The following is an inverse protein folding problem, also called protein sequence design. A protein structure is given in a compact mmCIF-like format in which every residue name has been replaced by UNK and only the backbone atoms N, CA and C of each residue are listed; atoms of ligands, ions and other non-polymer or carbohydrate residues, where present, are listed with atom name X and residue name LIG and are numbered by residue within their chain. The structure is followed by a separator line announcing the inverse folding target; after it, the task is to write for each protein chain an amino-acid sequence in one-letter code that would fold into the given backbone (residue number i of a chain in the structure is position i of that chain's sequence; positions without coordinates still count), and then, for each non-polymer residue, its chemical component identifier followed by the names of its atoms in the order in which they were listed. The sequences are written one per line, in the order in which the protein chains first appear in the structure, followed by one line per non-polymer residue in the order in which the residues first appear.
data_IF_567583571948
#
_entry.id   IF_567583571948
#
_cell.length_a   1.000
_cell.length_b   1.000
_cell.length_c   1.000
_cell.angle_alpha   90.00
_cell.angle_beta   90.00
_cell.angle_gamma   90.00
#
_symmetry.space_group_name_H-M   'P 1'
#
loop_
_entity.id
_entity.type
_entity.pdbx_description
1 polymer ?
#
# COMPACT_ATOMS: atom_id res chain seq x y z
N UNK A 1 -9.39 5.48 7.61
CA UNK A 1 -10.85 6.25 7.64
C UNK A 1 -11.75 5.30 8.38
N UNK A 2 -11.21 3.87 8.50
CA UNK A 2 -12.54 2.94 9.72
C UNK A 2 -12.60 3.85 11.06
N UNK A 3 -13.83 4.02 11.23
CA UNK A 3 -14.08 4.80 12.73
C UNK A 3 -13.79 4.09 13.30
N UNK A 4 -12.90 4.42 14.68
CA UNK A 4 -12.55 3.77 15.88
C UNK A 4 -11.70 2.81 15.93
N UNK A 5 -11.01 2.96 14.75
CA UNK A 5 -9.88 1.83 14.47
C UNK A 5 -8.97 2.38 13.45
N UNK A 6 -9.16 2.58 12.84
CA UNK A 6 -8.40 3.28 11.62
C UNK A 6 -7.63 4.39 12.20
N UNK A 7 -6.30 4.19 12.00
CA UNK A 7 -4.66 5.14 11.99
C UNK A 7 -4.97 6.79 12.55
N UNK A 8 -5.93 7.18 11.92
CA UNK A 8 -6.47 8.57 11.81
C UNK A 8 -7.51 8.68 13.16
N UNK A 9 -7.94 7.87 13.59
CA UNK A 9 -8.77 7.70 15.21
C UNK A 9 -8.03 7.93 16.41
N UNK A 10 -6.55 7.13 16.03
CA UNK A 10 -5.57 7.34 16.99
C UNK A 10 -4.48 8.42 17.10
N UNK A 11 -4.92 8.98 16.60
CA UNK A 11 -4.03 10.20 16.03
C UNK A 11 -4.15 11.54 17.48
N UNK A 12 -4.98 11.53 17.86
CA UNK A 12 -5.41 12.67 19.07
C UNK A 12 -4.25 12.48 20.30
N UNK A 13 -3.37 11.11 19.95
CA UNK A 13 -2.94 11.37 21.61
C UNK A 13 -1.30 11.88 20.74
N UNK A 14 -0.96 12.10 19.59
CA UNK A 14 -0.04 13.39 18.81
C UNK A 14 -0.68 14.92 19.40
N UNK A 15 -0.01 15.47 19.67
CA UNK A 15 -0.05 16.95 19.94
C UNK A 15 0.19 17.63 18.86
N UNK A 16 -0.69 17.50 17.46
CA UNK A 16 -0.87 17.84 16.35
C UNK A 16 -2.01 18.79 15.58
N UNK A 17 -1.99 19.61 15.19
CA UNK A 17 -3.08 20.80 14.87
C UNK A 17 -4.57 19.99 14.25
N UNK A 18 -4.30 18.97 13.62
CA UNK A 18 -5.54 18.01 13.32
C UNK A 18 -4.96 16.91 12.36
N UNK A 19 -5.52 15.51 12.69
CA UNK A 19 -5.46 14.40 12.08
C UNK A 19 -3.74 14.32 11.15
N UNK A 20 -4.67 14.71 10.01
CA UNK A 20 -3.68 14.83 8.31
C UNK A 20 -2.61 16.03 8.43
N UNK A 21 -2.12 16.49 9.46
CA UNK A 21 -1.12 16.95 9.56
C UNK A 21 0.38 16.46 9.79
N UNK A 22 -0.20 15.09 10.27
CA UNK A 22 1.22 14.11 10.47
C UNK A 22 1.76 13.76 9.17
N UNK A 23 1.21 13.87 8.18
CA UNK A 23 1.51 13.52 6.54
C UNK A 23 1.53 14.91 5.97
N UNK A 24 1.36 15.92 6.53
CA UNK A 24 1.77 17.19 5.55
C UNK A 24 3.30 17.62 5.52
N UNK A 25 3.72 17.93 4.67
CA UNK A 25 5.27 17.99 4.41
C UNK A 25 5.67 19.38 4.84
N UNK A 26 4.91 20.21 5.13
CA UNK A 26 5.15 21.88 5.45
C UNK A 26 4.60 21.41 7.28
N UNK A 27 4.21 20.89 7.83
CA UNK A 27 4.03 20.26 9.64
C UNK A 27 5.53 19.74 9.59
N UNK A 28 5.77 18.31 8.93
CA UNK A 28 6.99 18.24 9.22
C UNK A 28 8.00 18.55 9.09
N UNK A 29 8.44 19.94 8.42
CA UNK A 29 9.88 20.62 8.17
C UNK A 29 9.66 21.49 9.69
N UNK A 30 8.53 21.43 10.51
CA UNK A 30 8.24 22.60 11.43
C UNK A 30 8.51 21.56 13.08
N UNK A 31 8.26 20.14 12.66
CA UNK A 31 7.79 18.87 14.39
C UNK A 31 8.21 17.72 13.38
N UNK A 32 8.87 16.95 13.06
CA UNK A 32 9.02 15.99 12.26
C UNK A 32 9.00 14.46 13.37
N UNK A 33 8.97 15.06 14.47
CA UNK A 33 8.78 14.21 15.84
C UNK A 33 7.28 13.23 15.72
N UNK A 34 6.03 13.44 15.40
CA UNK A 34 5.02 12.89 15.47
C UNK A 34 4.86 11.34 14.59
N UNK A 35 5.29 12.00 13.26
CA UNK A 35 5.46 11.30 12.45
C UNK A 35 6.45 9.72 12.59
N UNK A 36 7.76 10.48 13.37
CA UNK A 36 8.47 9.14 13.77
C UNK A 36 8.28 8.20 14.37
N UNK A 37 7.29 9.16 15.50
CA UNK A 37 6.56 8.14 16.38
C UNK A 37 5.30 7.16 16.20
N UNK A 38 4.82 7.28 14.85
CA UNK A 38 3.91 6.80 14.58
C UNK A 38 4.57 5.95 13.04
N UNK A 39 5.68 6.31 12.63
CA UNK A 39 5.96 5.42 11.67
C UNK A 39 6.98 4.00 12.31
N UNK A 40 7.04 3.76 13.92
CA UNK A 40 7.79 2.87 14.31
C UNK A 40 6.63 1.73 14.44
N UNK A 41 5.13 2.41 14.39
CA UNK A 41 4.20 1.10 13.91
C UNK A 41 4.14 1.00 12.93
N UNK A 42 3.90 1.68 12.00
CA UNK A 42 4.15 1.24 10.28
C UNK A 42 5.73 0.59 9.89
N UNK A 43 6.37 0.22 10.36
CA UNK A 43 7.28 0.10 9.87
C UNK A 43 7.07 -1.44 9.24
N UNK A 44 7.77 -2.03 7.91
CA UNK A 44 7.43 -3.24 7.68
C UNK A 44 8.27 -4.29 9.22
N UNK A 45 7.41 -5.42 9.44
CA UNK A 45 7.90 -6.41 10.50
C UNK A 45 7.00 -6.35 11.43
N UNK A 46 6.20 -5.63 12.05
CA UNK A 46 5.08 -5.72 12.80
C UNK A 46 3.83 -6.47 12.63
N UNK A 47 3.87 -6.44 10.84
CA UNK A 47 2.40 -7.03 10.58
C UNK A 47 3.20 -8.31 8.97
N UNK A 48 1.64 -8.73 9.04
CA UNK A 48 2.58 -10.00 8.53
C UNK A 48 1.53 -9.81 7.06
N UNK A 49 1.80 -10.41 6.09
CA UNK A 49 0.82 -10.53 4.73
C UNK A 49 -0.62 -11.52 5.06
N UNK A 50 -1.75 -11.41 4.43
CA UNK A 50 -2.58 -12.05 4.83
C UNK A 50 -3.31 -12.89 3.47
N UNK A 51 -4.10 -13.12 3.42
CA UNK A 51 -4.58 -13.97 2.66
C UNK A 51 -4.79 -13.88 1.11
N UNK A 52 -5.17 -12.05 1.49
CA UNK A 52 -5.19 -11.77 -0.20
C UNK A 52 -4.09 -10.84 -0.73
N UNK A 53 -2.86 -10.97 0.16
CA UNK A 53 -2.07 -10.65 -0.28
C UNK A 53 -1.43 -11.53 -1.14
N UNK A 54 -1.20 -13.09 -0.66
CA UNK A 54 -1.10 -14.58 -1.06
C UNK A 54 -1.78 -14.66 -2.45
N UNK A 55 -2.85 -14.03 -2.84
CA UNK A 55 -3.62 -14.55 -3.77
C UNK A 55 -3.08 -13.56 -4.73
N UNK A 56 -2.47 -12.18 -4.48
CA UNK A 56 -1.70 -11.54 -5.75
C UNK A 56 -0.88 -11.44 -6.05
N UNK A 57 -0.07 -12.44 -4.75
CA UNK A 57 0.76 -13.39 -5.14
C UNK A 57 1.04 -14.56 -6.36
N UNK A 58 -0.37 -15.22 -5.95
CA UNK A 58 -0.81 -16.48 -6.85
C UNK A 58 -1.37 -16.21 -8.18
N UNK A 59 -1.69 -14.52 -8.55
CA UNK A 59 -1.64 -14.36 -9.45
C UNK A 59 -0.55 -13.85 -10.80
N UNK A 60 0.50 -13.31 -9.66
CA UNK A 60 1.50 -13.08 -10.58
C UNK A 60 2.27 -14.22 -10.68
N UNK A 61 2.28 -15.63 -9.81
CA UNK A 61 3.00 -16.58 -9.98
C UNK A 61 1.86 -17.66 -11.01
N UNK A 62 1.01 -17.34 -11.69
CA UNK A 62 0.21 -17.65 -12.79
C UNK A 62 0.59 -16.77 -13.95
N UNK A 63 1.31 -15.80 -13.61
CA UNK A 63 1.43 -14.86 -15.09
C UNK A 63 0.65 -13.95 -15.16
N UNK A 64 -0.51 -13.92 -14.88
CA UNK A 64 -1.85 -12.97 -14.86
C UNK A 64 -1.39 -12.13 -14.08
N UNK A 65 -0.92 -11.56 -13.48
CA UNK A 65 -0.45 -9.82 -12.49
C UNK A 65 0.24 -9.57 -13.59
N UNK A 66 -0.70 -8.39 -14.25
CA UNK A 66 0.25 -7.42 -14.99
C UNK A 66 0.74 -6.06 -13.98
N UNK A 67 0.50 -5.98 -13.37
CA UNK A 67 0.69 -4.85 -12.00
C UNK A 67 -0.24 -4.45 -11.14
N UNK A 68 0.50 -4.43 -9.87
CA UNK A 68 0.28 -4.13 -8.57
C UNK A 68 -0.13 -2.91 -8.32
N UNK A 69 -1.19 -1.61 -7.86
CA UNK A 69 -0.70 -0.71 -7.80
C UNK A 69 -1.58 -0.59 -6.34
N UNK A 70 -0.59 -0.57 -5.40
CA UNK A 70 -0.87 -0.17 -3.94
C UNK A 70 -1.00 1.45 -3.22
N UNK A 71 -1.89 1.63 -2.53
CA UNK A 71 -2.03 3.09 -1.68
C UNK A 71 -1.49 2.47 -0.11
N UNK A 72 -1.27 1.61 0.09
CA UNK A 72 -0.91 1.32 1.22
C UNK A 72 1.28 1.43 1.46
N UNK A 73 1.56 1.36 2.68
CA UNK A 73 3.15 1.56 2.53
C UNK A 73 3.70 1.04 3.60
N UNK A 74 2.72 -0.12 4.57
CA UNK A 74 3.29 -0.89 5.15
C UNK A 74 4.26 -2.41 4.42
N UNK A 75 4.45 -2.33 3.18
CA UNK A 75 5.21 -3.05 2.67
C UNK A 75 4.78 -4.44 2.10
N UNK A 76 3.18 -4.87 2.62
CA UNK A 76 3.13 -6.43 2.49
C UNK A 76 2.73 -6.89 1.94
N UNK A 77 2.75 -6.20 0.48
CA UNK A 77 3.03 -6.64 -1.15
C UNK A 77 4.13 -7.09 -1.21
N UNK A 78 5.63 -6.44 -0.91
CA UNK A 78 6.67 -6.90 -0.97
C UNK A 78 6.94 -8.06 -0.21
N UNK A 79 6.35 -8.08 1.21
CA UNK A 79 6.57 -9.38 2.16
C UNK A 79 5.72 -10.32 1.79
N UNK A 80 4.76 -10.51 1.26
CA UNK A 80 4.32 -11.44 0.36
C UNK A 80 4.79 -12.28 -1.03
N UNK A 81 6.26 -11.50 -1.71
CA UNK A 81 7.11 -11.81 -2.82
C UNK A 81 6.52 -11.31 -3.93
N UNK A 82 5.51 -10.11 -4.16
CA UNK A 82 5.32 -9.42 -5.55
C UNK A 82 6.39 -8.61 -5.63
N UNK A 83 7.26 -9.23 -6.81
CA UNK A 83 8.74 -8.07 -7.46
C UNK A 83 8.40 -7.07 -7.51
N UNK A 84 9.74 -5.94 -7.18
CA UNK A 84 9.27 -4.47 -7.31
C UNK A 84 9.31 -4.04 -9.01
N UNK A 85 9.55 -5.31 -10.20
CA UNK A 85 8.49 -4.88 -11.12
C UNK A 85 7.65 -5.12 -11.61
N UNK A 86 6.85 -5.49 -10.54
CA UNK A 86 5.20 -5.24 -10.69
C UNK A 86 4.59 -4.54 -9.57
N UNK A 87 5.21 -4.16 -9.20
CA UNK A 87 4.35 -2.97 -7.77
C UNK A 87 4.74 -1.76 -7.59
N UNK A 88 3.63 -0.95 -8.11
CA UNK A 88 3.67 0.63 -7.75
C UNK A 88 3.19 0.94 -6.21
N UNK A 89 3.91 1.08 -5.69
CA UNK A 89 3.67 1.71 -4.51
C UNK A 89 3.34 3.08 -4.38
N UNK A 90 1.79 3.86 -4.73
CA UNK A 90 1.40 5.15 -5.31
C UNK A 90 1.85 6.48 -4.30
N UNK A 91 1.55 5.67 -3.00
CA UNK A 91 1.89 6.32 -1.98
C UNK A 91 3.35 6.27 -1.57
N UNK A 92 4.57 5.73 -2.29
CA UNK A 92 5.57 5.63 -1.55
C UNK A 92 5.91 4.38 -0.51
N UNK A 93 7.07 4.24 0.19
CA UNK A 93 7.84 2.87 0.59
C UNK A 93 8.71 3.29 1.80
N UNK A 94 8.48 2.42 2.79
CA UNK A 94 9.57 2.93 3.83
C UNK A 94 10.80 2.00 3.53
N UNK A 95 11.01 0.87 2.08
CA UNK A 95 11.93 0.43 1.76
C UNK A 95 13.41 1.46 1.49
N UNK A 96 12.59 2.86 1.12
CA UNK A 96 13.92 3.89 0.44
C UNK A 96 13.81 4.96 1.64
N UNK A 97 14.58 5.84 1.46
CA UNK A 97 14.29 7.06 2.16
C UNK A 97 15.70 8.27 1.87
N UNK A 98 14.80 9.46 1.59
CA UNK A 98 15.72 10.84 1.22
C UNK A 98 15.82 11.76 2.31
N UNK A 99 16.95 12.70 2.14
CA UNK A 99 17.66 13.47 2.89
C UNK A 99 16.93 14.87 2.10
N UNK A 100 16.44 15.14 3.04
CA UNK A 100 14.99 16.38 2.86
C UNK A 100 15.85 17.84 2.45
N UNK A 101 17.25 17.65 2.52
CA UNK A 101 18.32 18.82 2.46
C UNK A 101 19.08 18.70 1.21
N UNK A 102 20.02 17.44 1.02
CA UNK A 102 20.73 17.09 -0.06
C UNK A 102 20.49 16.25 -1.13
N UNK A 103 18.67 15.89 -1.01
CA UNK A 103 18.09 14.82 -2.01
C UNK A 103 18.82 13.31 -1.84
N UNK A 104 19.84 13.07 -1.03
CA UNK A 104 20.43 11.76 -1.00
C UNK A 104 19.43 10.80 -0.73
N UNK A 105 19.58 9.92 -1.50
CA UNK A 105 18.57 8.79 -0.98
C UNK A 105 19.42 7.26 -0.53
N UNK A 106 18.94 6.83 -0.10
CA UNK A 106 19.63 5.66 1.23
C UNK A 106 18.65 4.71 1.02
N UNK A 107 18.92 3.50 1.56
CA UNK A 107 18.38 2.34 1.70
C UNK A 107 17.19 2.71 3.20
N UNK A 108 16.24 1.98 3.31
CA UNK A 108 15.05 2.61 4.69
C UNK A 108 15.85 2.01 5.60
N UNK A 109 16.38 0.61 5.81
CA UNK A 109 16.64 -0.36 6.78
C UNK A 109 18.28 0.45 7.38
N UNK A 110 18.98 1.17 6.79
CA UNK A 110 19.74 2.07 7.54
C UNK A 110 19.28 2.97 8.69
N UNK A 111 18.43 3.63 8.54
CA UNK A 111 17.46 4.82 9.28
C UNK A 111 16.27 3.63 10.41
N UNK A 112 16.33 2.05 10.20
CA UNK A 112 15.34 1.66 10.63
C UNK A 112 15.31 1.92 12.56
N UNK A 113 17.17 1.88 12.52
CA UNK A 113 17.45 1.67 14.51
C UNK A 113 16.89 2.82 14.78
N UNK A 114 16.93 4.14 13.99
CA UNK A 114 16.73 5.41 14.24
C UNK A 114 14.94 5.71 14.71
N UNK A 115 14.22 5.34 13.52
CA UNK A 115 12.73 5.18 13.97
C UNK A 115 12.60 4.29 14.87
N UNK A 116 12.66 2.68 14.81
CA UNK A 116 12.20 2.29 16.46
C UNK A 116 12.72 2.57 17.42
N UNK A 117 13.62 3.57 17.88
CA UNK A 117 14.21 4.25 19.15
C UNK A 117 13.25 5.61 18.82
N UNK A 118 12.36 5.92 17.99
CA UNK A 118 11.73 6.99 18.21
C UNK A 118 12.66 8.79 17.71
N UNK A 119 13.96 7.99 17.44
CA UNK A 119 14.72 9.32 16.96
C UNK A 119 14.53 9.70 15.46
N UNK A 120 14.74 11.19 15.03
CA UNK A 120 14.55 11.73 14.06
C UNK A 120 15.96 11.29 12.99
N UNK A 121 15.97 10.90 11.80
CA UNK A 121 16.82 10.23 11.08
C UNK A 121 17.34 11.28 11.17
N UNK A 122 19.34 11.15 10.72
CA UNK A 122 19.77 12.48 10.07
C UNK A 122 20.75 11.86 9.22
N UNK A 123 20.72 12.95 8.10
CA UNK A 123 21.75 12.56 7.03
C UNK A 123 22.93 12.56 7.34
N UNK A 124 24.23 11.44 7.51
CA UNK A 124 25.42 11.27 7.77
C UNK A 124 26.35 12.21 6.42
N UNK A 125 25.97 12.83 5.51
CA UNK A 125 26.60 14.04 5.21
C UNK A 125 26.29 15.51 5.11
N UNK A 126 25.23 15.75 5.70
CA UNK A 126 24.72 17.33 5.68
C UNK A 126 24.07 17.28 6.70
N UNK A 127 23.78 16.43 7.71
CA UNK A 127 23.19 16.79 9.12
C UNK A 127 21.41 16.59 8.39
N UNK A 128 21.21 17.00 7.82
CA UNK A 128 19.42 17.49 7.25
C UNK A 128 18.65 16.00 7.72
N UNK A 129 17.32 16.18 8.24
CA UNK A 129 16.18 15.22 8.14
C UNK A 129 16.38 14.10 7.15
N UNK A 130 15.87 13.08 7.22
CA UNK A 130 15.71 11.83 6.35
C UNK A 130 14.65 11.40 6.73
N UNK A 131 14.07 11.52 5.55
CA UNK A 131 12.25 10.97 5.28
C UNK A 131 12.25 9.69 4.74
N UNK A 132 11.84 8.98 4.92
CA UNK A 132 11.48 7.64 4.07
C UNK A 132 10.21 8.24 3.09
N UNK A 133 10.59 7.38 1.85
CA UNK A 133 10.02 7.92 0.26
C UNK A 133 8.58 7.54 0.34
N UNK A 134 7.96 7.66 1.61
CA UNK A 134 6.50 7.91 1.96
C UNK A 134 5.62 9.79 1.35
N UNK A 135 5.11 9.48 0.45
CA UNK A 135 4.48 10.77 -0.06
C UNK A 135 3.30 11.15 0.61
N UNK A 136 4.19 12.71 1.67
CA UNK A 136 2.79 13.44 1.92
C UNK A 136 1.94 14.14 1.04
N UNK A 137 0.98 14.60 1.98
CA UNK A 137 0.27 15.40 1.41
C UNK A 137 0.57 16.72 0.91
N UNK A 138 0.46 17.61 -0.62
CA UNK A 138 0.92 18.53 -1.48
C UNK A 138 2.24 17.66 -1.85
N UNK A 139 2.41 16.82 -1.87
CA UNK A 139 3.61 15.74 -2.67
C UNK A 139 3.67 14.94 -3.74
N UNK A 140 4.15 15.57 -4.78
CA UNK A 140 3.63 14.83 -6.46
C UNK A 140 4.20 13.04 -6.05
N UNK A 141 3.01 11.69 -6.39
CA UNK A 141 3.27 10.72 -6.53
C UNK A 141 4.24 10.31 -7.32
N UNK A 142 5.30 8.92 -6.74
CA UNK A 142 5.98 8.86 -7.12
C UNK A 142 6.24 8.25 -9.16
N UNK A 143 7.26 8.74 -9.43
CA UNK A 143 7.26 8.75 -11.17
C UNK A 143 7.10 7.20 -11.68
N UNK A 144 6.84 6.25 -10.57
CA UNK A 144 6.15 5.16 -11.28
C UNK A 144 4.62 4.47 -11.51
N UNK A 145 4.33 5.80 -10.87
CA UNK A 145 2.56 5.40 -10.61
C UNK A 145 2.20 6.19 -12.08
N UNK A 146 3.50 6.97 -13.33
CA UNK A 146 2.69 6.95 -14.89
C UNK A 146 2.81 6.13 -15.38
N UNK A 147 3.44 4.58 -15.23
CA UNK A 147 3.03 3.56 -15.73
C UNK A 147 1.76 2.46 -15.97
N UNK A 148 0.65 3.67 -14.86
CA UNK A 148 -1.00 3.52 -15.65
C UNK A 148 -1.40 4.02 -16.78
N UNK A 149 -0.71 4.96 -17.74
CA UNK A 149 -0.71 5.25 -18.78
C UNK A 149 -0.55 4.20 -19.91
N UNK A 150 0.24 3.33 -19.42
CA UNK A 150 0.64 2.39 -20.42
C UNK A 150 -0.05 0.86 -19.96
N UNK A 151 -0.09 0.27 -18.60
CA UNK A 151 -0.39 -0.20 -18.27
C UNK A 151 -2.84 -0.79 -18.50
N UNK A 152 -2.89 0.51 -18.53
CA UNK A 152 -4.10 0.53 -18.00
C UNK A 152 -5.23 -0.26 -19.36
N UNK A 153 -4.22 0.58 -20.53
CA UNK A 153 -5.09 0.17 -21.95
C UNK A 153 -4.48 -1.53 -22.35
N UNK A 154 -3.94 -1.80 -21.85
CA UNK A 154 -3.37 -3.27 -22.13
C UNK A 154 -4.27 -4.11 -21.12
N UNK A 155 -4.99 -3.93 -19.87
CA UNK A 155 -5.79 -4.51 -18.90
C UNK A 155 -6.53 -5.39 -19.63
N UNK A 156 -6.96 -6.47 -19.49
CA UNK A 156 -8.44 -7.18 -19.36
C UNK A 156 -8.95 -7.10 -18.33
N UNK A 157 -8.82 -7.03 -17.28
CA UNK A 157 -10.14 -7.26 -15.81
C UNK A 157 -9.19 -6.13 -14.92
N UNK A 158 -9.86 -5.32 -14.37
CA UNK A 158 -9.20 -4.59 -12.67
C UNK A 158 -9.93 -5.36 -12.06
N UNK A 159 -9.05 -5.54 -10.42
CA UNK A 159 -9.53 -6.15 -9.49
C UNK A 159 -8.96 -4.59 -8.51
N UNK A 160 -10.32 -4.28 -7.69
CA UNK A 160 -10.14 -3.75 -6.77
C UNK A 160 -10.39 -3.90 -5.44
N UNK A 161 -9.18 -3.73 -4.48
CA UNK A 161 -9.79 -4.56 -3.40
C UNK A 161 -9.12 -3.81 -2.32
N UNK A 162 -10.56 -3.72 -1.16
CA UNK A 162 -10.11 -3.21 0.23
C UNK A 162 -9.43 -1.49 0.41
N UNK A 163 -10.32 -0.87 -0.60
CA UNK A 163 -9.89 1.08 -0.70
C UNK A 163 -11.66 1.48 -0.36
N UNK A 164 -11.25 2.82 -0.03
CA UNK A 164 -12.67 3.66 -0.25
C UNK A 164 -12.50 4.40 -1.69
N UNK A 165 -11.51 4.30 -2.31
CA UNK A 165 -11.54 5.41 -3.41
C UNK A 165 -11.77 7.05 -3.83
N UNK A 166 -11.48 7.37 -2.54
CA UNK A 166 -11.13 9.25 -1.89
C UNK A 166 -10.51 9.70 -2.15
N UNK A 167 -9.06 9.12 -2.45
CA UNK A 167 -7.91 10.23 -2.21
C UNK A 167 -7.22 9.93 -4.11
N UNK A 168 -7.31 11.10 -4.66
CA UNK A 168 -6.76 11.42 -6.38
C UNK A 168 -5.25 11.72 -5.70
N UNK A 169 -4.91 11.22 -7.18
CA UNK A 169 -5.32 10.65 -8.20
C UNK A 169 -5.65 9.23 -8.65
N UNK A 170 -4.98 8.62 -6.89
CA UNK A 170 -5.13 7.07 -7.22
C UNK A 170 -7.09 6.80 -7.63
N UNK A 171 -8.06 7.73 -7.10
CA UNK A 171 -9.00 6.63 -7.01
C UNK A 171 -9.95 7.06 -8.29
N UNK A 172 -9.28 8.18 -9.30
CA UNK A 172 -9.58 8.21 -10.74
C UNK A 172 -9.03 6.84 -11.54
N UNK A 173 -8.04 6.12 -11.29
CA UNK A 173 -6.91 4.47 -11.65
C UNK A 173 -8.97 3.80 -12.47
N UNK A 174 -10.06 3.96 -11.06
CA UNK A 174 -10.79 3.05 -10.85
C UNK A 174 -11.28 3.34 -12.62
N UNK A 175 -11.67 4.02 -13.28
CA UNK A 175 -11.94 5.10 -14.38
C UNK A 175 -11.35 4.76 -15.70
N UNK A 176 -10.30 4.14 -15.02
CA UNK A 176 -8.94 4.49 -16.85
C UNK A 176 -8.81 3.34 -17.74
N UNK A 177 -9.45 2.11 -16.89
CA UNK A 177 -9.64 0.54 -18.08
C UNK A 177 -10.70 1.33 -19.17
N UNK A 178 -10.63 0.57 -20.07
CA UNK A 178 -11.41 0.72 -21.25
C UNK A 178 -12.65 0.37 -21.02
N UNK A 179 -13.88 0.93 -21.64
CA UNK A 179 -15.12 0.83 -21.22
C UNK A 179 -15.66 -0.69 -20.98
N UNK A 180 -14.94 -1.69 -21.84
CA UNK A 180 -15.74 -2.87 -22.29
C UNK A 180 -14.96 -3.64 -20.75
N UNK A 181 -14.04 -3.41 -20.09
CA UNK A 181 -13.17 -4.43 -19.67
C UNK A 181 -13.83 -4.32 -18.25
N UNK A 182 -14.14 -5.46 -17.63
CA UNK A 182 -14.43 -6.44 -16.14
C UNK A 182 -13.98 -5.87 -14.84
N UNK A 183 -14.76 -4.80 -14.23
CA UNK A 183 -13.83 -4.62 -13.07
C UNK A 183 -14.74 -4.80 -11.77
N UNK A 184 -14.03 -5.63 -10.95
CA UNK A 184 -14.87 -6.11 -9.72
C UNK A 184 -14.03 -5.40 -8.62
N UNK A 185 -14.83 -4.91 -7.39
CA UNK A 185 -14.61 -4.66 -6.38
C UNK A 185 -14.88 -5.72 -5.35
N UNK A 186 -13.82 -5.99 -4.17
CA UNK A 186 -14.39 -7.07 -3.28
C UNK A 186 -13.75 -5.67 -2.11
N UNK A 187 -14.60 -5.35 -1.26
CA UNK A 187 -14.80 -4.37 -0.59
C UNK A 187 -15.97 -4.70 0.96
N UNK A 188 -15.57 -3.78 1.91
CA UNK A 188 -16.87 -3.49 2.65
C UNK A 188 -17.86 -2.96 2.16
N UNK A 189 -17.86 -1.85 1.16
CA UNK A 189 -18.85 -0.69 1.24
C UNK A 189 -18.54 -0.73 0.02
N UNK A 190 -19.90 -0.32 -1.31
CA UNK A 190 -19.57 0.36 -2.37
C UNK A 190 -18.51 1.59 -2.42
N UNK A 191 -18.03 1.55 -3.23
CA UNK A 191 -17.12 3.16 -3.33
C UNK A 191 -16.73 3.81 -4.82
N UNK A 192 -15.92 4.85 -4.81
CA UNK A 192 -15.54 5.00 -5.72
C UNK A 192 -17.01 5.09 -7.02
N UNK A 193 -16.34 5.09 -8.39
CA UNK A 193 -17.18 4.62 -9.42
C UNK A 193 -18.39 3.67 -9.05
N UNK A 194 -17.87 2.33 -8.78
CA UNK A 194 -18.63 1.18 -8.59
C UNK A 194 -19.79 2.22 -7.55
N UNK A 195 -20.04 3.00 -6.88
CA UNK A 195 -21.18 3.54 -5.89
C UNK A 195 -21.82 4.59 -7.24
N UNK A 196 -21.45 5.39 -7.78
CA UNK A 196 -22.15 6.83 -8.16
C UNK A 196 -22.34 6.84 -9.80
N UNK A 197 -21.32 5.65 -10.49
CA UNK A 197 -21.24 5.72 -12.00
C UNK A 197 -20.93 4.11 -12.54
N UNK A 198 -21.76 3.17 -12.26
CA UNK A 198 -21.50 1.85 -12.52
C UNK A 198 -21.57 1.13 -13.93
N UNK A 199 -20.35 0.71 -14.28
CA UNK A 199 -20.51 -0.14 -15.90
C UNK A 199 -21.60 -1.29 -16.09
N UNK A 200 -21.66 -1.82 -16.91
CA UNK A 200 -22.58 -2.69 -16.92
C UNK A 200 -21.63 -4.10 -16.89
N UNK A 201 -20.53 -4.12 -16.97
CA UNK A 201 -19.58 -4.75 -16.58
C UNK A 201 -18.68 -4.89 -14.79
N UNK A 202 -19.13 -4.12 -14.16
CA UNK A 202 -19.01 -4.06 -12.79
C UNK A 202 -19.42 -4.87 -12.18
N UNK A 203 -18.83 -5.35 -11.05
CA UNK A 203 -19.33 -6.37 -10.39
C UNK A 203 -18.44 -6.24 -8.70
N UNK A 204 -19.48 -6.04 -7.43
CA UNK A 204 -18.93 -5.87 -6.45
C UNK A 204 -19.52 -7.19 -5.68
N UNK A 205 -17.82 -7.21 -5.03
CA UNK A 205 -18.22 -8.72 -4.18
C UNK A 205 -18.04 -7.99 -2.34
N UNK A 206 -19.32 -7.36 -1.80
CA UNK A 206 -19.18 -7.31 -0.84
C UNK A 206 -19.16 -7.85 0.55
N UNK A 207 -18.65 -7.20 1.33
CA UNK A 207 -17.91 -7.54 2.95
C UNK A 207 -16.04 -7.94 3.26
N UNK A 208 -16.27 -8.71 4.01
CA UNK A 208 -14.51 -8.94 4.38
C UNK A 208 -14.06 -8.83 3.25
N UNK A 209 -12.79 -8.77 2.99
CA UNK A 209 -11.68 -9.13 2.09
C UNK A 209 -11.28 -10.15 1.96
N UNK A 210 -11.12 -10.81 3.12
CA UNK A 210 -10.52 -12.33 3.22
C UNK A 210 -11.54 -12.99 2.53
N UNK A 211 -12.49 -12.83 3.10
CA UNK A 211 -13.80 -14.36 2.50
C UNK A 211 -14.26 -13.72 0.82
N UNK A 212 -14.21 -12.17 0.71
CA UNK A 212 -14.04 -12.18 -0.77
C UNK A 212 -13.08 -12.92 -1.52
N UNK A 213 -11.94 -12.69 -1.68
CA UNK A 213 -11.08 -13.27 -1.93
C UNK A 213 -11.21 -14.99 -1.66
N UNK A 214 -11.36 -14.87 -0.88
CA UNK A 214 -11.58 -17.16 -0.55
C UNK A 214 -12.80 -17.30 -1.86
N UNK A 215 -13.69 -16.94 -1.93
CA UNK A 215 -14.66 -17.21 -2.80
C UNK A 215 -14.63 -17.38 -3.93
N UNK A 216 -13.69 -16.18 -4.54
CA UNK A 216 -13.14 -15.71 -5.69
C UNK A 216 -11.73 -17.23 -5.87
N UNK A 217 -11.45 -17.62 -4.90
CA UNK A 217 -10.23 -18.74 -4.70
C UNK A 217 -11.17 -20.17 -5.20
N UNK A 218 -11.98 -19.92 -4.76
CA UNK A 218 -13.12 -21.47 -4.80
C UNK A 218 -13.88 -21.32 -6.12
N UNK A 219 -14.15 -20.21 -6.66
CA UNK A 219 -14.50 -20.32 -7.91
C UNK A 219 -13.66 -20.67 -8.83
N UNK A 220 -12.22 -20.13 -8.51
CA UNK A 220 -11.23 -20.89 -9.89
C UNK A 220 -10.52 -21.82 -9.77
N UNK A 221 -10.69 -22.17 -8.46
CA UNK A 221 -10.58 -24.18 -7.96
C UNK A 221 -8.89 -24.08 -7.74
N UNK A 222 -8.34 -22.92 -7.02
CA UNK A 222 -6.89 -22.65 -6.35
C UNK A 222 -6.70 -23.16 -5.05
N UNK A 223 -7.76 -23.61 -4.40
CA UNK A 223 -8.03 -23.58 -2.98
C UNK A 223 -6.36 -24.21 -2.43
N UNK A 224 -6.30 -25.70 -3.01
CA UNK A 224 -4.60 -26.62 -2.52
C UNK A 224 -3.56 -25.34 -2.81
N UNK A 225 -3.18 -24.68 -4.26
CA UNK A 225 -2.28 -23.97 -4.40
C UNK A 225 -2.11 -22.92 -3.36
N UNK A 226 -2.81 -21.87 -2.97
CA UNK A 226 -3.20 -20.94 -2.26
C UNK A 226 -3.45 -21.75 -0.63
N UNK A 227 -3.61 -22.83 -0.52
CA UNK A 227 -3.08 -23.09 0.90
C UNK A 227 -1.80 -23.60 1.04
N UNK A 228 -1.30 -24.18 -0.28
CA UNK A 228 0.20 -24.62 -0.12
C UNK A 228 1.65 -23.35 -0.44
N UNK A 229 0.72 -22.50 -1.12
CA UNK A 229 1.84 -21.28 -0.54
C UNK A 229 1.83 -20.20 0.77
N UNK A 230 0.63 -20.46 0.98
CA UNK A 230 0.17 -19.86 3.04
C UNK A 230 1.18 -20.57 3.93
N UNK A 231 0.97 -22.11 3.59
CA UNK A 231 2.23 -22.84 4.40
C UNK A 231 3.27 -22.85 4.07
N UNK A 232 3.67 -22.81 2.92
CA UNK A 232 5.10 -22.37 2.64
C UNK A 232 5.77 -20.71 3.47
N UNK A 233 4.85 -19.98 2.95
CA UNK A 233 5.28 -18.51 3.64
C UNK A 233 5.15 -18.53 5.09
N UNK A 234 4.71 -19.20 5.24
CA UNK A 234 4.53 -19.15 7.18
C UNK A 234 5.65 -19.78 8.03
N UNK A 235 6.21 -20.77 7.23
CA UNK A 235 7.23 -21.56 7.38
C UNK A 235 8.64 -20.80 7.48
N UNK A 236 8.93 -20.31 5.87
CA UNK A 236 9.71 -19.54 5.95
C UNK A 236 9.64 -18.25 7.12
N UNK A 237 8.45 -17.71 7.82
CA UNK A 237 8.97 -16.83 8.96
C UNK A 237 9.04 -17.51 10.01
N UNK A 238 8.62 -18.94 10.34
CA UNK A 238 9.39 -19.76 11.72
C UNK A 238 10.35 -20.18 11.65
N UNK A 239 10.99 -19.81 10.17
CA UNK A 239 12.65 -20.27 10.28
C UNK A 239 13.59 -19.46 10.61
N UNK A 240 13.01 -17.74 10.96
CA UNK A 240 14.03 -16.92 11.20
C UNK A 240 13.57 -15.41 10.42
N UNK A 241 12.77 -14.81 10.69
CA UNK A 241 13.85 -13.18 10.66
C UNK A 241 14.43 -12.89 12.09
N UNK A 242 15.86 -13.36 11.89
CA UNK A 242 16.56 -12.66 12.47
C UNK A 242 17.35 -11.72 11.88
#
# INVERSE_FOLDING_TARGET
RSPGSGLYSNLEQYDIPYPEAIFELTYFFVNPKPFFTLAKELYPGNYRPNYAHYFLRLLHDKGLLLRLYTQNIDGLERAAGIPPERLVEAHGTFATATCTVCRRSFPGQDFRGDVMAEQVPRCPVCTGVVKPDIVFFGEELPQRFLLHLTDFPLADLLLVIGTSLEVEPFASLAGAVRGAVPRVLINRHPVGPFAWRQRRTDVAQLGDVVSGVRALVELLGWEEEMHTLVQKEKEKVGRGWK
#
